data_IF_014514162874
#
_entry.id   IF_014514162874
#
_cell.length_a   1.000
_cell.length_b   1.000
_cell.length_c   1.000
_cell.angle_alpha   90.00
_cell.angle_beta   90.00
_cell.angle_gamma   90.00
#
_symmetry.space_group_name_H-M   'P 1'
#
loop_
_entity.id
_entity.type
_entity.pdbx_description
1 polymer ?
#
# COMPACT_ATOMS: atom_id res chain seq x y z
N UNK A 1 -4.68 18.97 -8.84
CA UNK A 1 -3.87 17.57 -9.37
C UNK A 1 -5.21 16.58 -9.98
N UNK A 2 -4.91 15.63 -10.11
CA UNK A 2 -6.17 14.33 -10.38
C UNK A 2 -6.13 13.12 -9.22
N UNK A 3 -7.11 13.11 -8.74
CA UNK A 3 -7.25 12.15 -7.64
C UNK A 3 -7.34 10.35 -8.06
N UNK A 4 -6.68 9.96 -7.54
CA UNK A 4 -7.21 8.67 -7.81
C UNK A 4 -8.05 7.80 -7.45
N UNK A 5 -8.41 8.04 -5.87
CA UNK A 5 -9.38 8.18 -4.90
C UNK A 5 -10.02 9.02 -4.09
N UNK A 6 -11.25 9.38 -4.23
CA UNK A 6 -12.17 10.43 -3.46
C UNK A 6 -13.19 9.44 -2.27
N UNK A 7 -13.13 10.13 -1.27
CA UNK A 7 -13.60 9.09 -0.08
C UNK A 7 -14.32 10.20 0.47
N UNK A 8 -15.70 9.98 0.85
CA UNK A 8 -16.76 10.45 1.33
C UNK A 8 -17.66 10.63 2.16
N UNK A 9 -17.64 10.84 3.54
CA UNK A 9 -18.37 10.22 4.82
C UNK A 9 -18.28 8.98 5.08
N UNK A 10 -16.77 8.43 5.00
CA UNK A 10 -16.73 6.87 5.23
C UNK A 10 -16.80 6.59 6.36
N UNK A 11 -17.95 5.83 7.35
CA UNK A 11 -18.04 5.32 8.62
C UNK A 11 -17.34 3.81 8.09
N UNK A 12 -17.08 3.09 8.95
CA UNK A 12 -16.67 1.15 8.92
C UNK A 12 -16.75 0.75 10.20
N UNK A 13 -17.63 -0.25 10.41
CA UNK A 13 -17.77 -0.89 11.67
C UNK A 13 -17.42 -2.64 11.07
N UNK A 14 -16.94 -2.72 12.62
CA UNK A 14 -17.11 -4.44 12.48
C UNK A 14 -17.81 -4.90 13.41
N UNK A 15 -19.03 -5.65 13.25
CA UNK A 15 -20.13 -5.35 14.26
C UNK A 15 -20.71 -4.42 14.82
N UNK A 16 -20.29 -4.43 16.06
CA UNK A 16 -20.92 -3.32 17.08
C UNK A 16 -19.56 -1.65 17.35
N UNK A 17 -18.17 -2.45 17.01
CA UNK A 17 -16.94 -1.82 16.96
C UNK A 17 -17.02 -0.43 15.77
N UNK A 18 -17.13 0.42 15.92
CA UNK A 18 -17.08 1.48 14.82
C UNK A 18 -15.44 1.47 14.69
N UNK A 19 -15.02 1.83 13.78
CA UNK A 19 -13.49 1.93 13.20
C UNK A 19 -12.86 3.12 12.92
N UNK A 20 -14.02 3.28 11.83
CA UNK A 20 -13.70 4.16 10.54
C UNK A 20 -14.89 5.40 11.39
N UNK A 21 -14.68 6.67 11.44
CA UNK A 21 -15.66 7.79 11.39
C UNK A 21 -15.39 8.64 10.56
N UNK A 22 -16.72 9.03 9.56
CA UNK A 22 -16.73 10.39 8.75
C UNK A 22 -15.11 10.52 8.06
N UNK A 23 -14.54 9.51 7.42
CA UNK A 23 -13.69 9.93 6.89
C UNK A 23 -13.91 10.50 5.49
N UNK A 24 -13.35 11.65 5.16
CA UNK A 24 -13.29 12.52 3.91
C UNK A 24 -11.96 13.04 3.64
N UNK A 25 -11.77 12.07 2.27
CA UNK A 25 -10.23 12.50 1.78
C UNK A 25 -9.78 12.00 0.57
N UNK A 26 -9.11 13.37 -0.43
CA UNK A 26 -8.76 13.12 -1.81
C UNK A 26 -7.39 12.71 -2.04
N UNK A 27 -7.19 11.07 -2.59
CA UNK A 27 -5.51 10.49 -2.73
C UNK A 27 -5.42 10.72 -3.95
N UNK A 28 -3.79 11.73 -4.07
CA UNK A 28 -3.49 11.72 -5.98
C UNK A 28 -2.95 10.95 -6.57
N UNK A 29 -3.26 11.07 -7.82
CA UNK A 29 -2.17 10.17 -9.12
C UNK A 29 -1.21 10.69 -9.12
N UNK A 30 -0.25 9.62 -9.04
CA UNK A 30 1.26 9.86 -9.10
C UNK A 30 1.63 10.29 -7.83
N UNK A 31 1.33 9.85 -6.74
CA UNK A 31 2.00 10.71 -4.87
C UNK A 31 1.74 9.83 -4.45
N UNK A 32 2.66 10.11 -3.36
CA UNK A 32 2.79 8.81 -2.44
C UNK A 32 2.15 9.53 -1.17
N UNK A 33 1.43 9.03 -0.64
CA UNK A 33 0.28 9.39 0.32
C UNK A 33 0.61 8.49 1.68
N UNK A 34 1.31 8.91 2.81
CA UNK A 34 1.24 8.28 4.10
C UNK A 34 0.31 8.10 4.99
N UNK A 35 -0.48 7.28 5.64
CA UNK A 35 -1.03 7.15 6.84
C UNK A 35 -0.69 6.70 8.15
N UNK A 36 -0.28 8.03 8.40
CA UNK A 36 0.36 7.59 10.11
C UNK A 36 -0.85 7.59 11.46
N UNK A 37 -0.33 7.48 12.83
CA UNK A 37 -1.14 7.20 13.46
C UNK A 37 -0.77 6.17 14.69
N UNK A 38 -1.32 5.79 15.45
CA UNK A 38 -1.17 5.14 17.16
C UNK A 38 -2.00 3.74 16.10
N UNK A 39 -1.69 2.43 16.69
CA UNK A 39 -1.51 1.29 16.77
C UNK A 39 -3.16 0.92 16.98
N UNK A 40 -3.84 0.47 15.47
CA UNK A 40 -5.53 0.56 16.21
C UNK A 40 -6.35 1.42 15.67
N UNK A 41 -5.81 2.56 15.17
CA UNK A 41 -6.47 4.24 14.89
C UNK A 41 -7.47 4.00 13.40
N UNK A 42 -7.42 2.39 12.87
CA UNK A 42 -7.95 1.79 11.50
C UNK A 42 -7.49 2.56 9.95
N UNK A 43 -6.12 2.64 10.35
CA UNK A 43 -5.53 3.18 8.69
C UNK A 43 -5.21 1.77 8.25
N UNK A 44 -5.22 0.37 8.16
CA UNK A 44 -4.95 -0.34 7.66
C UNK A 44 -6.35 -1.02 7.31
N UNK A 45 -7.82 -0.52 8.22
CA UNK A 45 -8.72 -0.79 7.83
C UNK A 45 -9.13 0.55 6.22
N UNK A 46 -9.03 1.52 6.59
CA UNK A 46 -9.25 2.33 5.59
C UNK A 46 -8.61 1.81 4.17
N UNK A 47 -7.32 1.61 4.18
CA UNK A 47 -6.30 0.76 3.38
C UNK A 47 -6.90 -0.19 2.46
N UNK A 48 -7.54 -0.90 3.49
CA UNK A 48 -8.38 -2.37 2.73
C UNK A 48 -9.32 -1.89 2.09
N UNK A 49 -10.39 -0.85 2.63
CA UNK A 49 -11.29 -0.27 1.88
C UNK A 49 -11.27 -0.18 0.43
N UNK A 50 -9.73 0.72 -0.07
CA UNK A 50 -9.99 1.15 -1.42
C UNK A 50 -9.53 0.62 -2.48
N UNK A 51 -9.26 -1.82 -2.23
CA UNK A 51 -9.44 -2.64 -2.57
C UNK A 51 -10.44 -3.60 -2.37
N UNK A 52 -11.31 -3.21 -1.65
CA UNK A 52 -12.72 -4.02 -0.85
C UNK A 52 -12.04 -5.50 -0.58
N UNK A 53 -11.20 -5.67 0.05
CA UNK A 53 -10.63 -6.52 0.92
C UNK A 53 -11.24 -6.70 2.27
N UNK A 54 -11.64 -5.41 2.74
CA UNK A 54 -12.68 -5.65 3.45
C UNK A 54 -14.08 -6.19 3.46
N UNK A 55 -14.21 -6.51 2.46
CA UNK A 55 -15.85 -7.54 1.89
C UNK A 55 -15.79 -8.82 2.51
N UNK A 56 -14.27 -9.24 2.64
CA UNK A 56 -13.83 -10.71 3.37
C UNK A 56 -14.17 -11.12 4.67
N UNK A 57 -14.47 -10.12 5.54
CA UNK A 57 -14.37 -10.26 6.82
C UNK A 57 -15.81 -10.14 7.33
N UNK A 58 -16.12 -11.18 7.96
CA UNK A 58 -17.81 -11.11 8.19
C UNK A 58 -18.15 -9.93 9.07
N UNK A 59 -19.50 -10.00 9.56
CA UNK A 59 -19.82 -8.50 10.24
C UNK A 59 -19.16 -7.01 9.62
N UNK A 60 -18.88 -6.91 8.46
CA UNK A 60 -18.06 -5.58 8.39
C UNK A 60 -19.03 -5.01 8.13
N UNK A 61 -19.67 -4.05 8.44
CA UNK A 61 -20.96 -2.75 7.74
C UNK A 61 -19.62 -1.64 7.04
N UNK A 62 -19.81 -0.95 5.95
CA UNK A 62 -19.24 0.27 5.24
C UNK A 62 -21.04 1.25 4.53
N UNK A 63 -20.33 2.08 5.15
CA UNK A 63 -21.25 3.26 4.30
C UNK A 63 -20.58 4.27 3.89
N UNK A 64 -21.03 5.40 3.21
CA UNK A 64 -20.62 6.32 2.56
C UNK A 64 -20.00 5.97 1.06
N UNK A 65 -19.10 6.90 0.42
CA UNK A 65 -18.65 6.43 -0.98
C UNK A 65 -17.22 6.65 -0.66
N UNK A 66 -16.66 5.59 -1.65
CA UNK A 66 -15.58 5.59 -2.25
C UNK A 66 -15.25 5.58 -3.64
N UNK A 67 -14.69 6.22 -4.19
CA UNK A 67 -14.72 6.84 -5.88
C UNK A 67 -13.41 6.33 -6.54
N UNK A 68 -13.14 5.65 -6.76
CA UNK A 68 -12.29 5.28 -8.04
C UNK A 68 -12.16 5.86 -9.43
N UNK A 69 -11.21 6.73 -9.60
CA UNK A 69 -11.07 7.47 -11.14
C UNK A 69 -12.90 7.42 -11.35
N UNK A 70 -13.46 8.40 -10.38
CA UNK A 70 -14.76 8.86 -10.68
C UNK A 70 -15.38 7.76 -10.64
N UNK A 71 -15.62 6.50 -10.76
CA UNK A 71 -16.44 5.89 -10.44
C UNK A 71 -16.30 4.53 -8.49
N UNK A 72 -17.77 4.80 -8.05
CA UNK A 72 -17.82 3.70 -7.23
C UNK A 72 -17.45 2.71 -7.11
N UNK A 73 -16.29 2.11 -5.96
CA UNK A 73 -15.76 1.29 -6.28
C UNK A 73 -16.94 -0.11 -5.79
N UNK A 74 -17.66 0.03 -5.24
CA UNK A 74 -19.28 -0.60 -4.78
C UNK A 74 -19.42 -1.61 -6.01
N UNK A 75 -19.75 -0.52 -7.19
CA UNK A 75 -20.19 -0.70 -8.72
C UNK A 75 -19.34 -1.34 -9.50
N UNK A 76 -17.86 -1.64 -9.05
CA UNK A 76 -17.06 -2.42 -9.91
C UNK A 76 -16.84 -3.96 -9.41
N UNK A 77 -16.64 -4.69 -10.47
CA UNK A 77 -15.61 -6.08 -10.51
C UNK A 77 -14.66 -6.08 -9.20
N UNK A 78 -14.87 -6.43 -7.98
CA UNK A 78 -13.95 -7.00 -7.10
C UNK A 78 -12.42 -7.65 -7.64
N UNK A 79 -12.33 -8.25 -8.87
CA UNK A 79 -11.79 -8.55 -9.82
C UNK A 79 -10.50 -7.78 -10.34
N UNK A 80 -11.42 -6.96 -10.91
CA UNK A 80 -10.77 -5.82 -12.23
C UNK A 80 -10.28 -4.92 -10.94
N UNK A 81 -10.98 -4.38 -10.09
CA UNK A 81 -10.27 -2.95 -8.73
C UNK A 81 -9.38 -3.63 -8.50
N UNK A 82 -9.14 -5.05 -7.85
CA UNK A 82 -8.09 -5.38 -7.21
C UNK A 82 -6.57 -6.08 -8.41
N UNK A 83 -6.99 -5.65 -9.93
CA UNK A 83 -5.94 -5.94 -10.49
C UNK A 83 -5.46 -4.13 -10.62
N UNK A 84 -6.25 -3.42 -10.83
CA UNK A 84 -6.03 -2.09 -10.71
C UNK A 84 -5.28 -1.24 -9.56
N UNK A 85 -5.38 -1.78 -8.33
CA UNK A 85 -5.56 -1.66 -6.71
C UNK A 85 -4.77 -2.68 -6.15
N UNK A 86 -2.97 -2.61 -6.64
CA UNK A 86 -2.35 -4.00 -6.17
C UNK A 86 -2.31 -3.69 -4.66
N UNK A 87 -2.13 -4.94 -3.32
CA UNK A 87 -1.48 -4.28 -2.45
C UNK A 87 -0.59 -5.75 -1.78
N UNK A 88 0.67 -5.03 -0.94
CA UNK A 88 1.51 -5.45 -0.28
C UNK A 88 1.60 -5.43 1.14
N UNK A 89 1.26 -6.34 1.90
CA UNK A 89 0.98 -6.76 3.07
C UNK A 89 2.48 -6.36 3.90
N UNK A 90 2.29 -6.19 5.43
CA UNK A 90 3.18 -6.22 6.78
C UNK A 90 3.81 -7.43 6.53
N UNK A 91 3.41 -8.13 6.56
CA UNK A 91 4.19 -10.06 6.14
C UNK A 91 4.75 -9.53 5.06
N UNK A 92 5.70 -10.32 4.77
CA UNK A 92 6.21 -11.02 3.33
C UNK A 92 5.34 -12.08 2.99
N UNK A 93 4.29 -12.42 1.73
CA UNK A 93 3.41 -13.36 1.83
C UNK A 93 4.12 -14.33 0.53
N UNK A 94 5.37 -14.57 -0.11
CA UNK A 94 5.61 -15.04 -1.14
C UNK A 94 4.74 -16.80 -1.26
N UNK A 95 4.33 -16.78 -2.47
CA UNK A 95 3.28 -18.12 -2.88
C UNK A 95 4.55 -19.29 -2.45
N UNK A 96 4.22 -20.31 -2.46
CA UNK A 96 4.96 -21.85 -2.10
C UNK A 96 5.65 -22.56 -3.48
N UNK A 97 5.89 -21.55 -4.22
CA UNK A 97 6.43 -21.37 -5.73
C UNK A 97 7.67 -20.77 -5.77
N UNK A 98 8.33 -20.99 -6.87
CA UNK A 98 9.56 -20.57 -7.75
C UNK A 98 9.55 -19.01 -7.19
N UNK A 99 10.59 -18.05 -7.17
CA UNK A 99 10.50 -16.62 -7.79
C UNK A 99 10.12 -16.49 -8.76
N UNK A 100 10.30 -16.73 -9.90
CA UNK A 100 9.58 -16.91 -11.66
C UNK A 100 8.47 -16.75 -11.02
N UNK A 101 7.62 -17.96 -10.79
CA UNK A 101 6.32 -18.16 -10.91
C UNK A 101 5.46 -17.09 -9.90
N UNK A 102 6.37 -16.50 -8.73
CA UNK A 102 5.50 -15.61 -7.78
C UNK A 102 4.79 -14.41 -8.74
N UNK A 103 6.10 -13.99 -9.48
CA UNK A 103 6.01 -12.45 -10.17
C UNK A 103 4.93 -12.69 -11.51
N UNK A 104 5.27 -13.84 -12.04
CA UNK A 104 4.60 -14.21 -13.26
C UNK A 104 2.79 -14.76 -12.74
N UNK A 105 2.38 -15.11 -11.60
CA UNK A 105 1.56 -15.87 -11.27
C UNK A 105 0.23 -15.00 -10.92
N UNK A 106 -0.07 -13.17 -11.29
CA UNK A 106 -1.23 -12.70 -11.57
C UNK A 106 -1.09 -12.53 -13.43
N UNK A 107 -0.10 -12.51 -14.17
CA UNK A 107 -0.12 -12.75 -15.58
C UNK A 107 -1.13 -13.54 -16.13
N UNK A 108 -0.90 -15.19 -15.26
CA UNK A 108 -1.06 -16.57 -15.64
C UNK A 108 -2.58 -16.38 -15.56
N UNK A 109 -2.89 -15.95 -14.66
CA UNK A 109 -4.66 -15.51 -14.04
C UNK A 109 -5.21 -14.81 -15.07
N UNK A 110 -4.27 -13.92 -15.39
CA UNK A 110 -5.32 -12.90 -16.81
C UNK A 110 -5.60 -13.87 -18.07
N UNK A 111 -4.49 -15.33 -18.25
CA UNK A 111 -4.59 -15.85 -19.13
C UNK A 111 -3.74 -15.41 -20.35
N UNK A 112 -2.44 -14.90 -19.89
CA UNK A 112 -1.65 -15.10 -20.36
C UNK A 112 -0.41 -15.39 -20.70
N UNK A 113 0.12 -16.56 -21.63
CA UNK A 113 0.68 -17.64 -21.90
C UNK A 113 1.97 -17.26 -22.69
N UNK A 114 1.78 -16.19 -23.99
CA UNK A 114 3.44 -16.29 -23.84
C UNK A 114 4.63 -16.22 -23.06
N UNK A 115 5.31 -17.19 -23.23
CA UNK A 115 6.76 -16.74 -22.72
C UNK A 115 7.64 -15.87 -22.55
N UNK A 116 7.71 -15.84 -23.89
CA UNK A 116 8.57 -14.49 -23.68
C UNK A 116 8.51 -12.79 -22.64
N UNK A 117 6.65 -12.70 -23.12
CA UNK A 117 6.05 -11.61 -22.70
C UNK A 117 6.24 -12.24 -20.64
N UNK A 118 6.05 -12.83 -20.97
CA UNK A 118 5.57 -13.40 -19.07
C UNK A 118 7.59 -13.52 -18.73
N UNK A 119 8.28 -13.36 -19.32
CA UNK A 119 9.68 -13.52 -19.13
C UNK A 119 9.94 -11.96 -18.13
N UNK A 120 9.93 -11.62 -20.13
CA UNK A 120 10.41 -9.87 -19.76
C UNK A 120 9.90 -9.03 -18.94
N UNK A 121 8.22 -9.25 -18.43
CA UNK A 121 7.44 -8.62 -17.36
C UNK A 121 8.17 -9.04 -16.38
N UNK A 122 8.26 -10.09 -15.91
CA UNK A 122 8.83 -10.98 -14.50
C UNK A 122 10.47 -10.15 -14.10
N UNK A 123 11.22 -10.08 -15.42
CA UNK A 123 12.89 -9.53 -15.45
C UNK A 123 12.53 -7.80 -14.96
N UNK A 124 11.71 -7.35 -15.99
CA UNK A 124 11.37 -6.18 -15.54
C UNK A 124 11.24 -5.55 -14.13
N UNK A 125 10.06 -6.17 -13.99
CA UNK A 125 9.68 -6.65 -12.37
C UNK A 125 10.10 -6.40 -11.10
N UNK A 126 11.01 -7.56 -11.74
CA UNK A 126 12.58 -7.95 -10.39
C UNK A 126 13.78 -6.88 -10.64
N UNK A 127 13.89 -5.91 -12.20
CA UNK A 127 14.53 -4.70 -11.60
C UNK A 127 14.47 -4.02 -10.92
N UNK A 128 12.62 -3.46 -11.22
CA UNK A 128 12.16 -2.48 -10.58
C UNK A 128 11.84 -2.45 -9.12
N UNK A 129 11.98 -3.42 -8.52
CA UNK A 129 11.93 -4.08 -7.21
C UNK A 129 13.18 -3.98 -6.47
N UNK A 130 14.70 -4.05 -7.86
CA UNK A 130 15.78 -3.77 -6.68
C UNK A 130 16.20 -5.19 -6.66
N UNK A 131 15.62 -6.55 -7.00
CA UNK A 131 15.40 -7.77 -6.47
C UNK A 131 16.49 -8.44 -7.40
N UNK A 132 16.41 -8.53 -9.12
CA UNK A 132 17.05 -9.13 -10.23
C UNK A 132 18.58 -9.41 -9.72
N UNK A 133 19.55 -8.89 -9.52
CA UNK A 133 20.72 -9.04 -9.57
C UNK A 133 21.18 -10.00 -8.59
N UNK A 134 20.36 -9.98 -7.55
CA UNK A 134 20.11 -10.95 -6.33
C UNK A 134 19.70 -12.57 -6.69
N UNK A 135 18.82 -12.67 -7.87
CA UNK A 135 18.08 -13.91 -7.89
C UNK A 135 18.09 -14.37 -9.59
N UNK A 136 18.73 -13.44 -10.42
CA UNK A 136 19.20 -13.78 -11.08
C UNK A 136 19.12 -15.42 -12.24
N UNK A 137 20.11 -15.54 -11.29
CA UNK A 137 20.31 -17.18 -11.67
C UNK A 137 19.94 -18.07 -11.00
N UNK A 138 18.59 -18.05 -9.78
CA UNK A 138 17.88 -18.82 -9.03
C UNK A 138 16.58 -19.06 -9.02
N UNK A 139 15.87 -17.83 -10.42
CA UNK A 139 14.72 -17.66 -10.57
C UNK A 139 13.61 -19.05 -10.47
N UNK A 140 14.27 -20.41 -10.23
CA UNK A 140 13.35 -21.04 -10.34
C UNK A 140 13.55 -21.91 -9.07
N UNK A 141 14.19 -21.08 -7.90
CA UNK A 141 14.37 -21.79 -6.46
C UNK A 141 12.79 -20.99 -5.25
N UNK A 142 12.94 -21.62 -5.07
CA UNK A 142 11.56 -21.51 -4.20
C UNK A 142 12.05 -20.16 -3.44
N UNK A 143 10.78 -19.28 -3.14
CA UNK A 143 10.27 -17.98 -3.26
C UNK A 143 10.52 -17.61 -1.01
N UNK A 144 10.57 -18.79 -0.53
CA UNK A 144 10.29 -19.37 0.59
C UNK A 144 11.76 -19.40 1.19
N UNK A 145 12.97 -19.33 0.29
CA UNK A 145 14.43 -19.57 0.43
C UNK A 145 14.56 -18.19 0.54
N UNK A 146 14.15 -16.70 0.63
CA UNK A 146 14.52 -15.56 0.48
C UNK A 146 14.55 -15.17 1.74
N UNK A 147 15.49 -14.12 1.88
CA UNK A 147 15.59 -13.26 3.41
C UNK A 147 14.25 -12.80 3.73
N UNK A 148 13.97 -12.27 4.57
CA UNK A 148 12.41 -11.30 4.53
C UNK A 148 12.39 -10.33 3.60
N UNK A 149 13.72 -9.42 3.88
CA UNK A 149 13.99 -8.17 3.10
C UNK A 149 13.33 -8.59 1.29
N UNK A 150 14.09 -9.84 1.11
CA UNK A 150 14.36 -10.49 -0.50
C UNK A 150 12.56 -10.34 -0.61
N UNK A 151 12.01 -11.89 0.48
CA UNK A 151 10.44 -11.70 0.19
C UNK A 151 9.85 -10.33 -0.08
N UNK A 152 10.02 -9.09 0.47
CA UNK A 152 9.33 -8.31 0.54
C UNK A 152 9.22 -7.73 -0.68
N UNK A 153 10.42 -7.59 -1.19
CA UNK A 153 10.57 -6.90 -2.21
C UNK A 153 10.20 -8.15 -3.43
N UNK A 154 10.33 -9.38 -3.47
CA UNK A 154 9.52 -10.18 -4.13
C UNK A 154 7.93 -9.62 -4.50
N UNK A 155 7.03 -9.47 -3.23
CA UNK A 155 5.64 -9.13 -3.20
C UNK A 155 6.00 -7.61 -3.82
N UNK A 156 6.21 -6.76 -3.68
CA UNK A 156 6.24 -5.82 -4.72
C UNK A 156 6.48 -5.95 -5.92
N UNK A 157 7.45 -7.04 -6.28
CA UNK A 157 7.72 -7.36 -7.71
C UNK A 157 6.32 -7.91 -8.13
N UNK A 158 5.81 -8.83 -7.37
CA UNK A 158 4.36 -9.64 -7.87
C UNK A 158 2.93 -8.03 -8.39
N UNK A 159 3.50 -7.65 -7.31
CA UNK A 159 2.64 -6.47 -6.97
C UNK A 159 2.54 -5.49 -8.40
N UNK A 160 3.47 -5.02 -8.95
CA UNK A 160 3.76 -4.22 -9.79
C UNK A 160 3.92 -4.97 -11.28
N UNK A 161 4.05 -6.12 -11.24
CA UNK A 161 3.94 -6.92 -12.32
C UNK A 161 2.50 -6.91 -13.39
N UNK A 162 1.55 -6.68 -12.68
CA UNK A 162 0.37 -6.52 -12.92
C UNK A 162 0.24 -4.85 -14.13
N UNK A 163 1.11 -3.97 -13.43
CA UNK A 163 0.52 -2.73 -13.98
C UNK A 163 -0.72 -1.78 -13.66
N UNK A 164 -0.74 -1.92 -12.05
CA UNK A 164 -1.58 -1.24 -11.94
C UNK A 164 -1.65 -0.08 -11.26
N UNK A 165 -2.97 1.11 -11.26
CA UNK A 165 -2.53 2.11 -11.31
C UNK A 165 -2.53 2.52 -9.95
N UNK A 166 -2.46 1.83 -8.94
CA UNK A 166 -2.30 2.18 -7.26
C UNK A 166 -1.79 1.07 -6.77
N UNK A 167 -0.63 1.41 -5.68
CA UNK A 167 0.02 0.19 -4.88
C UNK A 167 -0.40 0.38 -3.43
N UNK A 168 -0.90 -0.13 -2.43
CA UNK A 168 -0.92 -0.14 -1.28
C UNK A 168 -0.40 -0.74 -0.90
N UNK A 169 0.59 -0.62 0.26
CA UNK A 169 1.42 -0.67 1.43
C UNK A 169 0.86 -1.02 2.70
N UNK A 170 0.78 -1.98 3.41
CA UNK A 170 0.57 -2.19 5.17
C UNK A 170 1.67 -2.54 5.78
N UNK A 171 2.40 -0.97 6.72
CA UNK A 171 3.49 -1.26 7.08
C UNK A 171 4.59 -2.40 6.34
N UNK A 172 5.09 -1.97 5.66
CA UNK A 172 5.83 -2.97 4.48
C UNK A 172 7.15 -2.77 5.12
N UNK A 173 7.52 -2.43 5.80
CA UNK A 173 9.15 -2.09 6.61
C UNK A 173 9.22 -2.37 8.07
N UNK A 174 7.87 -3.07 8.34
CA UNK A 174 7.99 -2.96 9.79
C UNK A 174 8.60 -4.62 10.40
N UNK A 175 8.87 -5.78 9.59
CA UNK A 175 9.34 -6.70 10.26
C UNK A 175 10.37 -6.73 9.90
N UNK A 176 11.23 -5.65 9.19
CA UNK A 176 12.65 -5.59 8.36
C UNK A 176 13.86 -4.60 9.08
N UNK A 177 14.55 -5.25 8.77
CA UNK A 177 16.18 -4.52 9.66
C UNK A 177 16.40 -2.77 9.47
N UNK A 178 16.96 -1.95 9.04
CA UNK A 178 16.82 -1.30 9.04
C UNK A 178 17.87 -1.36 7.97
N UNK A 179 19.17 -1.78 7.25
CA UNK A 179 19.22 -2.33 5.79
C UNK A 179 18.71 -2.50 4.63
N UNK A 180 17.46 -3.47 5.14
CA UNK A 180 16.16 -4.11 4.22
C UNK A 180 14.97 -2.71 4.14
N UNK A 181 15.01 -1.66 5.19
CA UNK A 181 14.39 -0.67 5.24
C UNK A 181 14.81 0.28 4.24
N UNK A 182 15.40 0.57 4.24
CA UNK A 182 16.17 2.06 3.26
C UNK A 182 16.12 1.47 2.38
N UNK A 183 16.74 0.35 1.53
CA UNK A 183 16.18 -0.57 0.46
C UNK A 183 14.93 -0.34 -0.29
N UNK A 184 13.57 -0.45 0.78
CA UNK A 184 12.21 -0.55 0.28
C UNK A 184 11.97 1.16 0.45
N UNK A 185 12.78 1.77 0.77
CA UNK A 185 12.26 2.68 1.28
C UNK A 185 12.76 3.99 -0.38
N UNK A 186 14.04 3.56 -0.82
CA UNK A 186 14.41 3.91 -1.91
C UNK A 186 13.87 3.27 -3.07
N UNK A 187 13.27 1.79 -3.56
CA UNK A 187 12.45 1.01 -3.74
C UNK A 187 10.88 1.88 -4.34
N UNK A 188 10.04 1.94 -3.13
CA UNK A 188 8.97 3.40 -3.05
C UNK A 188 9.17 4.40 -3.75
N UNK A 189 10.32 5.30 -3.23
CA UNK A 189 10.59 6.34 -4.26
C UNK A 189 10.80 6.08 -5.50
N UNK A 190 11.64 5.11 -5.82
CA UNK A 190 11.67 5.15 -7.34
C UNK A 190 10.40 4.92 -8.52
N UNK A 191 9.42 4.15 -7.47
CA UNK A 191 8.11 3.61 -8.36
C UNK A 191 7.13 4.94 -8.27
N UNK A 192 7.37 6.23 -7.56
CA UNK A 192 6.44 7.58 -7.48
C UNK A 192 5.73 7.78 -8.87
N UNK A 193 6.54 8.00 -9.99
CA UNK A 193 6.75 8.50 -11.24
C UNK A 193 5.69 7.42 -11.89
N UNK A 194 5.47 6.11 -11.61
CA UNK A 194 4.91 5.19 -12.54
C UNK A 194 3.50 4.92 -12.03
N UNK A 195 3.50 5.02 -10.54
CA UNK A 195 2.38 4.11 -9.76
C UNK A 195 1.91 5.52 -8.54
N UNK A 196 0.56 5.50 -8.10
CA UNK A 196 -0.13 5.78 -7.32
C UNK A 196 0.31 5.32 -5.99
N UNK A 197 0.92 5.37 -4.88
CA UNK A 197 1.36 4.85 -3.71
C UNK A 197 0.42 5.29 -2.60
N UNK A 198 -0.17 4.72 -1.85
CA UNK A 198 -0.90 5.03 -0.18
C UNK A 198 0.22 4.05 0.74
N UNK A 199 0.77 4.30 1.39
CA UNK A 199 1.60 3.42 2.47
C UNK A 199 1.16 3.88 4.18
N UNK A 200 0.64 2.87 4.64
CA UNK A 200 0.44 3.06 6.08
C UNK A 200 1.95 2.82 6.67
N UNK A 201 2.15 3.06 8.08
CA UNK A 201 3.45 3.00 8.88
C UNK A 201 3.28 3.65 9.99
N UNK A 202 4.01 3.45 11.39
CA UNK A 202 4.03 3.66 12.52
C UNK A 202 5.09 4.64 12.78
N UNK A 203 6.02 4.74 11.46
CA UNK A 203 7.48 5.21 11.52
C UNK A 203 7.16 6.57 10.80
N UNK A 204 7.38 7.58 11.60
CA UNK A 204 7.19 8.75 11.35
C UNK A 204 8.36 9.55 10.65
N UNK A 205 9.88 9.10 10.57
CA UNK A 205 10.71 9.55 10.16
C UNK A 205 10.58 8.74 8.32
N UNK A 206 9.65 7.58 8.43
CA UNK A 206 10.11 6.94 7.24
C UNK A 206 8.71 8.10 6.48
N UNK A 207 7.63 8.15 7.15
CA UNK A 207 6.59 9.26 6.50
C UNK A 207 7.33 10.57 5.86
N UNK A 208 8.03 11.06 6.52
CA UNK A 208 8.39 12.37 6.26
C UNK A 208 9.76 12.27 5.13
N UNK A 209 10.33 10.88 5.27
CA UNK A 209 10.80 11.03 4.14
C UNK A 209 10.34 10.55 2.65
N UNK A 210 9.83 9.83 2.66
CA UNK A 210 9.03 8.82 1.50
C UNK A 210 7.78 10.16 0.44
N UNK A 211 6.69 10.62 1.99
CA UNK A 211 5.69 10.46 1.22
C UNK A 211 5.58 11.77 0.55
N UNK A 212 4.56 12.37 -0.21
CA UNK A 212 4.12 13.99 -1.00
C UNK A 212 3.29 14.59 0.12
N UNK A 213 2.44 13.03 0.70
CA UNK A 213 1.19 13.99 1.36
C UNK A 213 0.65 13.44 2.78
N UNK A 214 0.45 13.33 4.07
CA UNK A 214 0.35 12.67 5.04
C UNK A 214 -0.97 13.09 5.73
N UNK A 215 -1.65 11.84 6.34
CA UNK A 215 -2.45 11.26 6.78
C UNK A 215 -2.84 11.57 8.48
N UNK A 216 -2.46 12.19 9.50
CA UNK A 216 -2.60 11.80 10.86
C UNK A 216 -3.97 11.38 11.07
N UNK A 217 -4.15 9.91 11.49
CA UNK A 217 -5.07 8.96 12.35
C UNK A 217 -5.14 9.14 13.57
N UNK A 218 -6.08 9.31 14.33
CA UNK A 218 -6.33 9.17 15.38
C UNK A 218 -7.82 8.65 15.73
N UNK A 219 -7.88 7.85 16.46
CA UNK A 219 -9.54 6.73 16.79
C UNK A 219 -10.73 6.87 16.23
N UNK A 220 -10.25 6.63 15.10
CA UNK A 220 -10.84 6.06 13.54
C UNK A 220 -11.34 7.29 12.53
N UNK A 221 -10.74 8.41 13.04
CA UNK A 221 -10.83 9.71 12.32
C UNK A 221 -9.54 10.23 11.52
N UNK A 222 -9.81 11.25 10.67
CA UNK A 222 -8.83 11.85 9.89
C UNK A 222 -8.28 13.33 10.65
N UNK A 223 -7.44 13.75 11.61
CA UNK A 223 -7.09 14.58 12.25
C UNK A 223 -6.17 15.64 11.42
N UNK A 224 -5.67 15.21 10.66
CA UNK A 224 -5.34 16.04 10.13
C UNK A 224 -4.53 15.59 8.56
N UNK A 225 -4.88 16.02 7.33
CA UNK A 225 -4.22 15.91 5.93
C UNK A 225 -3.74 16.74 5.31
N UNK A 226 -2.55 16.54 5.02
CA UNK A 226 -1.80 18.08 4.24
C UNK A 226 -0.44 17.74 3.25
N UNK A 227 0.45 18.31 3.07
CA UNK A 227 1.67 18.49 2.12
C UNK A 227 2.10 17.68 3.08
N UNK A 228 3.07 16.94 3.41
CA UNK A 228 4.39 16.47 4.24
C UNK A 228 4.81 16.75 4.85
N UNK A 229 5.37 17.87 4.28
CA UNK A 229 6.32 19.06 4.38
C UNK A 229 5.84 19.80 5.77
N UNK A 230 4.24 20.37 5.43
CA UNK A 230 3.30 21.24 6.18
C UNK A 230 3.25 20.70 7.71
N UNK A 231 2.52 19.01 7.37
CA UNK A 231 2.32 18.47 8.48
C UNK A 231 3.53 18.64 9.38
N UNK A 232 4.61 18.21 8.99
CA UNK A 232 5.91 17.79 9.75
C UNK A 232 6.28 19.12 10.20
N UNK A 233 6.33 20.08 9.68
CA UNK A 233 7.01 21.49 10.40
C UNK A 233 6.47 22.39 10.98
N UNK A 234 4.95 22.49 10.43
CA UNK A 234 3.73 23.31 11.09
C UNK A 234 2.49 22.96 11.14
N UNK A 235 2.37 21.28 11.90
CA UNK A 235 0.98 21.00 12.31
C UNK A 235 0.23 22.07 12.61
N UNK A 236 -0.98 22.20 11.95
CA UNK A 236 -2.35 23.04 11.68
C UNK A 236 -3.00 22.90 13.57
N UNK A 237 -3.11 21.09 13.87
CA UNK A 237 -3.80 20.47 15.05
C UNK A 237 -2.70 19.96 15.94
N UNK A 238 -3.34 20.94 17.35
CA UNK A 238 -2.60 20.19 18.36
C UNK A 238 -2.47 18.71 18.52
N UNK A 239 -3.10 17.86 18.26
CA UNK A 239 -3.22 16.45 18.30
C UNK A 239 -2.17 15.87 17.28
N UNK A 240 -1.57 16.42 16.25
CA UNK A 240 -1.13 16.02 15.21
C UNK A 240 0.72 16.72 15.43
N UNK A 241 0.65 17.94 16.15
CA UNK A 241 2.00 18.44 17.36
C UNK A 241 2.48 17.70 17.91
N UNK A 242 1.72 17.14 18.98
CA UNK A 242 1.74 16.61 20.28
C UNK A 242 1.71 15.10 19.47
N UNK A 243 1.47 14.27 18.64
CA UNK A 243 1.85 13.25 18.22
C UNK A 243 3.05 13.06 17.44
N UNK A 244 3.45 14.19 16.84
CA UNK A 244 4.70 13.95 15.68
C UNK A 244 5.69 14.61 16.99
N UNK A 245 5.71 15.36 18.56
CA UNK A 245 6.61 15.61 18.88
C UNK A 245 6.62 14.57 20.40
N UNK A 246 6.44 13.36 19.96
CA UNK A 246 6.38 12.27 21.40
C UNK A 246 5.52 12.70 22.97
N UNK A 247 4.77 13.98 22.53
CA UNK A 247 3.99 14.57 23.76
C UNK A 247 2.54 13.72 24.21
N UNK A 248 2.48 12.37 23.57
CA UNK A 248 1.24 11.74 23.72
C UNK A 248 1.38 10.65 24.94
N UNK A 249 0.47 11.55 25.80
CA UNK A 249 0.53 10.82 27.11
C UNK A 249 -1.13 10.80 27.71
#
# INVERSE_FOLDING_TARGET
>A
MKEAFKINNLDLSYGEKNVLKNINIDLYKNKITAFIGPSGCGKSTLLRCLNRMNDLIDDCHITGTILYDDKDINQMNPMVLRTNVGMVFQNPNPFPMSIFENVAYGLRCQGIKNKKMLHDTVVDSLKKAALYEEVKDRLKDSALSLSGGQQQRLCIARAIAMHPDVILMDEPTSALDPIATLKIEELIDSLKDEFTIIIVTHNMQQAARISDYTAFFMLGEIVEYSLTEDLFKNPQQKKTEDYITGRFG
#
